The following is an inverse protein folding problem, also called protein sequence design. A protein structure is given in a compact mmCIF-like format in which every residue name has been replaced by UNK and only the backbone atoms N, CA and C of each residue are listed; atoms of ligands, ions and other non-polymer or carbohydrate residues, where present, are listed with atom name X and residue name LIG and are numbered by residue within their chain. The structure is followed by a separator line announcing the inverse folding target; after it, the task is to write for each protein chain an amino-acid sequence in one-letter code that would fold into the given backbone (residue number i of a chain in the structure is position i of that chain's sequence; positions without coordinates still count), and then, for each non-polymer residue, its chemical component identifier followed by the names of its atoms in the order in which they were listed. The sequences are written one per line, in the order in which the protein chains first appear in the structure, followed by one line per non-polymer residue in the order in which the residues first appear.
data_IF_897740485525
#
_entry.id   IF_897740485525
#
_cell.length_a   1.000
_cell.length_b   1.000
_cell.length_c   1.000
_cell.angle_alpha   90.00
_cell.angle_beta   90.00
_cell.angle_gamma   90.00
#
_symmetry.space_group_name_H-M   'P 1'
#
loop_
_entity.id
_entity.type
_entity.pdbx_description
1 polymer ?
#
# COMPACT_ATOMS: atom_id res chain seq x y z
N UNK A 1 -42.81 21.46 -14.79
CA UNK A 1 -42.44 21.32 -13.06
C UNK A 1 -40.77 19.89 -12.97
N UNK A 2 -39.81 20.02 -13.86
CA UNK A 2 -39.37 18.83 -13.41
C UNK A 2 -37.74 19.24 -12.97
N UNK A 3 -37.36 20.33 -12.80
CA UNK A 3 -36.15 20.77 -12.28
C UNK A 3 -36.03 20.14 -10.72
N UNK A 4 -36.58 19.34 -10.02
CA UNK A 4 -36.32 19.35 -8.75
C UNK A 4 -35.65 17.84 -8.09
N UNK A 5 -36.05 16.82 -9.20
CA UNK A 5 -35.66 15.08 -9.21
C UNK A 5 -33.91 15.17 -9.80
N UNK A 6 -33.12 16.44 -10.29
CA UNK A 6 -32.05 16.11 -10.66
C UNK A 6 -31.17 16.88 -9.16
N UNK A 7 -31.98 17.86 -8.99
CA UNK A 7 -30.75 18.36 -7.74
C UNK A 7 -30.50 17.47 -6.53
N UNK A 8 -31.83 16.92 -5.94
CA UNK A 8 -31.37 15.58 -4.94
C UNK A 8 -30.78 14.77 -5.49
N UNK A 9 -30.82 13.77 -6.36
CA UNK A 9 -29.97 12.79 -7.38
C UNK A 9 -28.17 13.46 -6.83
N UNK A 10 -28.15 14.74 -7.08
CA UNK A 10 -26.53 15.27 -7.32
C UNK A 10 -26.20 15.43 -5.70
N UNK A 11 -27.30 15.86 -5.04
CA UNK A 11 -26.86 15.90 -3.70
C UNK A 11 -26.68 14.73 -2.92
N UNK A 12 -26.89 13.89 -3.42
CA UNK A 12 -26.97 12.19 -3.04
C UNK A 12 -25.76 12.06 -3.22
N UNK A 13 -25.52 11.83 -4.49
CA UNK A 13 -24.17 10.93 -5.03
C UNK A 13 -22.94 12.23 -4.39
N UNK A 14 -22.89 13.19 -4.43
CA UNK A 14 -21.99 13.99 -3.26
C UNK A 14 -21.90 13.72 -2.10
N UNK A 15 -22.72 13.66 -1.59
CA UNK A 15 -22.95 13.07 0.09
C UNK A 15 -21.86 11.59 0.47
N UNK A 16 -22.46 10.70 -1.13
CA UNK A 16 -21.71 9.39 -0.91
C UNK A 16 -20.19 9.20 -0.82
N UNK A 17 -20.16 10.29 -2.01
CA UNK A 17 -18.34 10.44 -2.39
C UNK A 17 -17.54 11.12 -1.07
N UNK A 18 -18.39 12.44 -0.18
CA UNK A 18 -18.24 12.94 0.53
C UNK A 18 -17.86 11.74 2.04
N UNK A 19 -18.62 10.88 2.14
CA UNK A 19 -18.34 9.88 2.73
C UNK A 19 -17.62 8.44 3.01
N UNK A 20 -16.99 8.30 1.86
CA UNK A 20 -15.76 7.62 1.47
C UNK A 20 -14.70 8.39 1.82
N UNK A 21 -14.72 9.31 1.41
CA UNK A 21 -13.31 10.51 1.49
C UNK A 21 -12.91 10.81 3.19
N UNK A 22 -14.07 10.10 4.27
CA UNK A 22 -14.25 10.51 5.26
C UNK A 22 -13.52 8.97 6.46
N UNK A 23 -12.81 8.11 5.49
CA UNK A 23 -12.58 6.84 6.38
C UNK A 23 -11.15 7.40 7.01
N UNK A 24 -10.99 8.34 7.82
CA UNK A 24 -9.95 9.07 8.93
C UNK A 24 -8.80 8.50 8.45
N UNK A 25 -7.65 9.15 8.06
CA UNK A 25 -6.09 9.11 8.30
C UNK A 25 -6.01 9.27 9.69
N UNK A 26 -5.59 7.95 10.08
CA UNK A 26 -4.99 7.74 11.69
C UNK A 26 -3.59 8.54 11.02
N UNK A 27 -2.89 8.95 12.73
CA UNK A 27 -2.08 9.63 12.99
C UNK A 27 -1.45 9.94 11.85
N UNK A 28 -1.24 11.18 11.04
CA UNK A 28 -0.07 10.98 9.91
C UNK A 28 1.32 11.34 10.93
N UNK A 29 1.85 10.37 11.09
CA UNK A 29 3.22 10.36 11.06
C UNK A 29 3.92 10.98 9.88
N UNK A 30 4.79 12.04 9.88
CA UNK A 30 5.03 12.68 8.50
C UNK A 30 5.95 11.64 7.67
N UNK A 31 5.31 10.83 7.14
CA UNK A 31 5.81 9.85 6.08
C UNK A 31 6.81 10.41 4.93
N UNK A 32 7.20 12.22 4.81
CA UNK A 32 7.76 12.79 4.10
C UNK A 32 9.24 12.31 4.63
N UNK A 33 9.72 12.02 5.70
CA UNK A 33 10.83 12.04 6.33
C UNK A 33 11.61 10.81 6.30
N UNK A 34 10.63 9.93 4.94
CA UNK A 34 11.40 8.51 4.64
C UNK A 34 12.14 8.74 3.50
N UNK A 35 11.71 10.20 2.82
CA UNK A 35 12.33 10.37 1.83
C UNK A 35 12.61 9.96 0.49
N UNK A 36 13.88 9.52 -0.10
CA UNK A 36 14.19 8.72 -1.14
C UNK A 36 14.59 7.39 -0.82
N UNK A 37 15.20 7.31 0.79
CA UNK A 37 15.77 6.03 0.95
C UNK A 37 14.72 5.00 0.78
N UNK A 38 13.58 5.05 1.03
CA UNK A 38 12.68 3.63 0.76
C UNK A 38 12.15 3.20 -0.74
N UNK A 39 12.45 4.54 -1.39
CA UNK A 39 12.61 4.52 -3.05
C UNK A 39 13.86 3.56 -3.15
N UNK A 40 15.39 3.93 -3.03
CA UNK A 40 16.02 3.44 -3.66
C UNK A 40 16.45 2.01 -2.67
N UNK A 41 15.52 1.83 -1.71
CA UNK A 41 15.79 0.31 -1.13
C UNK A 41 14.23 -0.74 -1.95
N UNK A 42 13.15 0.15 -2.51
CA UNK A 42 12.21 -0.96 -2.67
C UNK A 42 12.02 -1.00 -4.44
N UNK A 43 12.90 -0.01 -4.85
CA UNK A 43 12.77 0.29 -6.53
C UNK A 43 13.65 -1.00 -6.85
N UNK A 44 14.66 -1.29 -7.11
CA UNK A 44 15.85 -2.33 -7.00
C UNK A 44 15.00 -3.91 -7.00
N UNK A 45 14.47 -3.77 -5.59
CA UNK A 45 13.91 -5.35 -5.45
C UNK A 45 12.65 -5.41 -6.20
N UNK A 46 12.05 -4.33 -6.37
CA UNK A 46 10.51 -4.58 -7.12
C UNK A 46 10.57 -4.68 -8.33
N UNK A 47 11.52 -4.11 -8.93
CA UNK A 47 12.35 -4.39 -10.56
C UNK A 47 12.96 -5.94 -10.60
N UNK A 48 13.61 -6.14 -9.82
CA UNK A 48 13.90 -7.64 -10.14
C UNK A 48 13.09 -8.78 -9.84
N UNK A 49 12.19 -8.14 -8.47
CA UNK A 49 11.17 -9.56 -8.20
C UNK A 49 9.88 -10.00 -9.80
N UNK A 50 9.99 -8.37 -10.36
CA UNK A 50 8.47 -8.09 -11.44
C UNK A 50 9.16 -8.68 -12.82
N UNK A 51 10.82 -8.76 -13.22
CA UNK A 51 11.53 -9.00 -14.36
C UNK A 51 11.41 -10.96 -14.03
N UNK A 52 12.33 -11.07 -12.75
CA UNK A 52 12.83 -12.51 -12.52
C UNK A 52 11.69 -12.91 -11.46
N UNK A 53 10.99 -13.68 -11.94
CA UNK A 53 9.74 -14.59 -11.16
C UNK A 53 10.45 -15.03 -9.92
N UNK A 54 11.58 -16.04 -10.45
CA UNK A 54 12.24 -16.95 -9.45
C UNK A 54 12.34 -16.71 -8.41
N UNK A 55 12.80 -14.83 -8.24
CA UNK A 55 13.03 -14.54 -6.98
C UNK A 55 12.04 -14.41 -6.25
N UNK A 56 10.61 -14.69 -6.05
CA UNK A 56 10.01 -15.18 -5.96
C UNK A 56 9.38 -16.54 -4.88
N UNK A 57 10.47 -17.52 -5.82
CA UNK A 57 10.45 -18.65 -5.71
C UNK A 57 10.93 -19.07 -4.55
N UNK A 58 12.19 -17.95 -4.54
CA UNK A 58 13.45 -17.95 -3.39
C UNK A 58 13.02 -17.60 -2.03
N UNK A 59 12.04 -16.67 -2.11
CA UNK A 59 11.46 -15.78 -1.05
C UNK A 59 10.66 -16.68 -0.61
N UNK A 60 10.68 -17.90 0.28
CA UNK A 60 9.81 -18.76 1.09
C UNK A 60 9.30 -18.44 2.19
N UNK A 61 9.77 -18.33 3.14
CA UNK A 61 9.74 -17.64 4.48
C UNK A 61 9.53 -16.35 4.72
N UNK A 62 8.28 -15.95 5.73
CA UNK A 62 7.78 -14.86 5.75
C UNK A 62 8.83 -14.16 6.55
N UNK A 63 9.86 -13.07 6.41
CA UNK A 63 10.34 -12.16 7.63
C UNK A 63 10.08 -11.89 8.83
N UNK A 64 11.02 -11.67 9.92
CA UNK A 64 10.69 -11.43 10.92
C UNK A 64 9.60 -10.09 10.97
N UNK A 65 8.38 -9.76 11.09
CA UNK A 65 7.64 -8.18 11.27
C UNK A 65 7.84 -7.91 12.88
N UNK A 66 8.28 -6.28 13.21
CA UNK A 66 7.81 -6.17 14.49
C UNK A 66 6.35 -5.58 14.56
N UNK A 67 5.93 -6.00 14.89
CA UNK A 67 4.59 -6.17 15.29
C UNK A 67 3.52 -6.99 14.37
N UNK A 68 2.69 -6.02 13.61
CA UNK A 68 1.68 -6.65 12.15
C UNK A 68 2.31 -6.72 10.85
N UNK A 69 2.46 -7.56 10.17
CA UNK A 69 2.69 -7.65 8.66
C UNK A 69 2.09 -6.62 7.75
N UNK A 70 2.61 -5.54 6.83
CA UNK A 70 1.65 -4.80 6.01
C UNK A 70 1.14 -5.51 5.43
N UNK A 71 0.11 -4.81 4.94
CA UNK A 71 -1.00 -5.48 3.86
C UNK A 71 -1.49 -4.63 3.00
N UNK A 72 -0.61 -3.52 3.04
CA UNK A 72 -0.71 -2.54 1.82
C UNK A 72 0.41 -1.75 1.43
N UNK A 73 0.86 -1.05 0.45
CA UNK A 73 2.39 -0.25 -0.09
C UNK A 73 2.41 0.92 0.80
N UNK A 74 1.39 1.21 1.22
CA UNK A 74 1.36 2.55 2.01
C UNK A 74 1.43 2.35 3.55
N UNK A 75 1.43 1.08 4.20
CA UNK A 75 1.97 0.42 4.86
C UNK A 75 2.86 -0.18 5.33
N UNK A 76 3.31 -0.82 4.13
CA UNK A 76 4.84 -1.29 4.49
C UNK A 76 5.93 -0.17 4.25
N UNK A 77 5.81 1.36 3.44
CA UNK A 77 6.64 2.15 3.47
C UNK A 77 6.68 2.96 4.89
N UNK A 78 5.28 2.92 5.37
CA UNK A 78 4.88 3.14 6.97
C UNK A 78 6.09 2.40 7.92
N UNK A 79 5.92 1.03 7.92
CA UNK A 79 6.90 0.38 8.26
C UNK A 79 8.16 0.50 8.06
N UNK A 80 8.67 0.39 6.77
CA UNK A 80 10.06 1.01 6.52
C UNK A 80 10.82 2.36 6.92
N UNK A 81 9.57 3.19 7.23
CA UNK A 81 9.99 4.33 7.65
C UNK A 81 10.06 4.76 9.52
N UNK A 82 9.50 4.00 9.64
CA UNK A 82 9.44 3.81 11.47
C UNK A 82 9.91 3.01 12.01
N UNK A 83 10.15 1.72 11.56
CA UNK A 83 10.91 0.57 11.97
C UNK A 83 11.98 0.49 11.40
N UNK A 84 12.39 0.42 10.23
CA UNK A 84 13.31 -0.14 8.87
C UNK A 84 12.56 -1.20 9.22
N UNK A 85 13.14 -1.77 7.39
CA UNK A 85 12.93 -2.79 7.00
C UNK A 85 14.30 -3.15 6.19
N UNK A 86 14.50 -4.32 5.83
CA UNK A 86 16.03 -5.25 4.82
C UNK A 86 14.58 -5.27 3.63
N UNK A 87 15.70 -5.51 2.75
CA UNK A 87 15.48 -6.33 1.13
C UNK A 87 14.60 -7.50 1.35
N UNK A 88 14.43 -8.57 2.28
CA UNK A 88 13.47 -9.78 2.52
C UNK A 88 12.48 -9.04 2.76
N UNK A 89 12.00 -7.94 3.59
CA UNK A 89 10.83 -7.15 3.73
C UNK A 89 9.92 -7.19 2.84
N UNK A 90 10.85 -6.15 1.38
CA UNK A 90 10.49 -5.65 0.35
C UNK A 90 9.92 -6.57 -0.20
N UNK A 91 10.82 -7.56 -0.96
CA UNK A 91 11.25 -8.79 -1.77
C UNK A 91 9.36 -9.85 -1.26
N UNK A 92 9.62 -10.23 -0.12
CA UNK A 92 8.17 -10.84 0.31
C UNK A 92 6.99 -10.16 0.73
N UNK A 93 6.75 -8.76 0.86
CA UNK A 93 5.62 -8.09 0.37
C UNK A 93 4.99 -8.01 -1.12
N UNK A 94 5.77 -7.62 -1.91
CA UNK A 94 6.19 -7.85 -3.60
C UNK A 94 5.68 -8.95 -3.99
N UNK A 95 5.99 -10.32 -3.33
CA UNK A 95 6.18 -11.95 -3.93
C UNK A 95 4.47 -12.04 -3.36
N UNK A 96 4.00 -11.45 -2.17
CA UNK A 96 2.88 -12.05 -1.77
C UNK A 96 1.99 -11.39 -2.30
N UNK A 97 1.66 -9.97 -3.02
CA UNK A 97 0.79 -9.43 -3.62
C UNK A 97 0.80 -9.88 -5.09
N UNK A 98 2.19 -10.68 -5.51
CA UNK A 98 2.12 -11.00 -6.92
C UNK A 98 0.80 -12.46 -6.97
N UNK A 99 1.11 -13.20 -5.48
CA UNK A 99 0.51 -14.48 -5.97
C UNK A 99 -0.95 -14.51 -5.15
N UNK A 100 -1.64 -13.41 -4.74
CA UNK A 100 -2.75 -12.52 -4.37
C UNK A 100 -3.35 -12.73 -5.77
N UNK A 101 -2.70 -11.75 -6.26
CA UNK A 101 -2.82 -11.17 -7.46
C UNK A 101 -3.56 -12.10 -8.65
N UNK A 102 -2.81 -13.28 -8.57
CA UNK A 102 -2.96 -14.64 -9.67
C UNK A 102 -4.37 -15.54 -9.16
N UNK A 103 -4.76 -15.62 -8.04
CA UNK A 103 -5.14 -16.11 -7.14
C UNK A 103 -6.61 -15.98 -7.06
#
# INVERSE_FOLDING_TARGET
ALASVGVLCFLLIVRIEARLSRRSPGPLYDVSRCGTAFLELSMPIERKVLVDQETCTSVQSSPRWYGMEPETGTALRRYCCKVGCSSEHVAYFVCENLRRSRA
#
